data_IF_499276414467
#
_entry.id   IF_499276414467
#
_cell.length_a   1.000
_cell.length_b   1.000
_cell.length_c   1.000
_cell.angle_alpha   90.00
_cell.angle_beta   90.00
_cell.angle_gamma   90.00
#
_symmetry.space_group_name_H-M   'P 1'
#
loop_
_entity.id
_entity.type
_entity.pdbx_description
1 polymer ?
#
# COMPACT_ATOMS: atom_id res chain seq x y z
N UNK A 1 -11.77 13.30 -11.57
CA UNK A 1 -11.74 12.21 -13.18
C UNK A 1 -12.99 11.79 -13.90
N UNK A 2 -13.58 12.40 -14.62
CA UNK A 2 -14.69 11.25 -14.95
C UNK A 2 -14.53 10.67 -16.01
N UNK A 3 -15.42 9.15 -15.47
CA UNK A 3 -15.55 8.56 -16.26
C UNK A 3 -16.75 7.57 -16.13
N UNK A 4 -17.90 8.12 -16.15
CA UNK A 4 -19.29 7.41 -15.76
C UNK A 4 -20.00 7.00 -17.59
N UNK A 5 -18.89 6.11 -18.09
CA UNK A 5 -19.43 4.89 -18.99
C UNK A 5 -19.11 3.77 -18.70
N UNK A 6 -20.74 3.23 -18.34
CA UNK A 6 -20.96 2.13 -17.43
C UNK A 6 -20.95 1.52 -18.78
N UNK A 7 -19.87 0.37 -18.92
CA UNK A 7 -19.89 -0.39 -19.60
C UNK A 7 -20.20 -2.15 -19.40
N UNK A 8 -21.31 -2.54 -19.58
CA UNK A 8 -21.88 -4.24 -19.53
C UNK A 8 -20.69 -5.05 -19.91
N UNK A 9 -20.04 -6.34 -19.07
CA UNK A 9 -19.64 -7.42 -19.31
C UNK A 9 -20.44 -8.56 -18.79
N UNK A 10 -20.23 -9.26 -19.65
CA UNK A 10 -20.65 -11.40 -19.22
C UNK A 10 -20.29 -12.13 -18.39
N UNK A 11 -20.00 -12.20 -17.10
CA UNK A 11 -19.59 -12.91 -16.50
C UNK A 11 -19.71 -13.81 -15.88
N UNK A 12 -18.92 -15.08 -15.92
CA UNK A 12 -19.57 -16.47 -15.47
C UNK A 12 -18.94 -16.75 -13.72
N UNK A 13 -19.74 -17.12 -12.69
CA UNK A 13 -19.28 -17.21 -11.50
C UNK A 13 -19.73 -18.28 -11.16
N UNK A 14 -19.25 -18.94 -10.59
CA UNK A 14 -19.79 -20.48 -10.15
C UNK A 14 -21.14 -20.45 -9.00
N UNK A 15 -22.11 -21.29 -9.11
CA UNK A 15 -23.15 -21.38 -8.56
C UNK A 15 -22.80 -21.25 -6.87
N UNK A 16 -22.08 -21.82 -6.21
CA UNK A 16 -21.78 -21.73 -4.96
C UNK A 16 -21.74 -20.05 -4.33
N UNK A 17 -20.74 -19.29 -5.10
CA UNK A 17 -20.45 -17.96 -4.57
C UNK A 17 -20.95 -17.06 -5.10
N UNK A 18 -22.24 -17.46 -6.07
CA UNK A 18 -23.71 -16.97 -6.74
C UNK A 18 -24.70 -16.86 -5.14
N UNK A 19 -24.72 -17.82 -5.09
CA UNK A 19 -25.85 -18.65 -3.83
C UNK A 19 -24.95 -17.79 -3.07
N UNK A 20 -24.03 -17.50 -2.23
CA UNK A 20 -23.67 -16.87 -1.04
C UNK A 20 -23.78 -15.40 -1.31
N UNK A 21 -23.70 -14.38 -2.32
CA UNK A 21 -23.77 -13.76 -2.75
C UNK A 21 -25.47 -13.12 -3.01
N UNK A 22 -26.61 -13.73 -3.00
CA UNK A 22 -27.89 -13.64 -3.28
C UNK A 22 -28.50 -13.97 -1.73
N UNK A 23 -27.74 -14.42 -0.51
CA UNK A 23 -28.00 -14.15 0.72
C UNK A 23 -27.13 -13.28 1.22
N UNK A 24 -26.31 -12.95 1.09
CA UNK A 24 -25.83 -11.90 1.44
C UNK A 24 -26.26 -10.02 1.27
N UNK A 25 -26.75 -9.84 -0.44
CA UNK A 25 -26.46 -8.74 -1.09
C UNK A 25 -28.33 -9.18 -1.78
N UNK A 26 -29.15 -7.58 -1.47
CA UNK A 26 -30.28 -8.10 -2.13
C UNK A 26 -30.35 -7.69 -3.56
N UNK A 27 -31.22 -8.00 -4.77
CA UNK A 27 -30.85 -8.08 -6.59
C UNK A 27 -30.53 -6.98 -6.59
N UNK A 28 -31.19 -5.84 -6.53
CA UNK A 28 -30.89 -4.17 -6.76
C UNK A 28 -29.33 -4.25 -6.47
N UNK A 29 -28.80 -4.66 -5.66
CA UNK A 29 -27.76 -3.92 -4.88
C UNK A 29 -26.44 -5.01 -5.51
N UNK A 30 -26.66 -6.26 -6.20
CA UNK A 30 -25.58 -7.02 -6.28
C UNK A 30 -24.47 -6.69 -7.26
N UNK A 31 -24.68 -5.33 -8.49
CA UNK A 31 -23.80 -5.02 -9.78
C UNK A 31 -22.99 -3.94 -8.79
N UNK A 32 -23.25 -3.31 -7.79
CA UNK A 32 -22.86 -2.29 -6.98
C UNK A 32 -21.62 -3.13 -5.98
N UNK A 33 -22.53 -3.86 -5.38
CA UNK A 33 -21.30 -4.45 -4.10
C UNK A 33 -20.12 -5.31 -5.04
N UNK A 34 -20.47 -6.06 -6.25
CA UNK A 34 -19.65 -6.65 -7.16
C UNK A 34 -18.50 -5.33 -7.76
N UNK A 35 -18.79 -4.28 -7.86
CA UNK A 35 -17.85 -2.99 -7.99
C UNK A 35 -16.59 -2.62 -7.63
N UNK A 36 -17.35 -2.49 -6.08
CA UNK A 36 -16.92 -2.21 -4.95
C UNK A 36 -15.78 -3.32 -4.55
N UNK A 37 -16.51 -4.29 -4.62
CA UNK A 37 -15.37 -5.34 -4.01
C UNK A 37 -14.08 -5.57 -5.07
N UNK A 38 -14.48 -5.47 -6.26
CA UNK A 38 -13.40 -5.55 -7.47
C UNK A 38 -12.29 -3.54 -7.32
N UNK A 39 -12.86 -2.61 -7.00
CA UNK A 39 -12.22 -1.84 -6.80
C UNK A 39 -11.39 -1.78 -5.49
N UNK A 40 -12.01 -2.25 -4.29
CA UNK A 40 -11.19 -2.53 -3.12
C UNK A 40 -9.82 -3.72 -3.60
N UNK A 41 -10.40 -4.37 -4.44
CA UNK A 41 -9.41 -5.25 -4.62
C UNK A 41 -8.39 -5.19 -5.26
N UNK A 42 -8.49 -4.14 -6.83
CA UNK A 42 -7.64 -3.83 -7.77
C UNK A 42 -6.90 -2.43 -6.66
N UNK A 43 -7.20 -1.63 -5.52
CA UNK A 43 -6.08 -0.71 -4.90
C UNK A 43 -5.47 -1.56 -3.98
N UNK A 44 -5.53 -2.56 -3.72
CA UNK A 44 -5.18 -3.42 -2.85
C UNK A 44 -4.24 -4.40 -3.71
N UNK A 45 -4.19 -4.32 -4.92
CA UNK A 45 -3.32 -5.10 -5.90
C UNK A 45 -2.03 -4.31 -6.69
N UNK A 46 -2.46 -2.90 -6.89
CA UNK A 46 -2.02 -1.74 -7.11
C UNK A 46 -0.81 -1.38 -6.16
N UNK A 47 -1.52 -1.30 -4.70
CA UNK A 47 -0.57 -0.80 -3.64
C UNK A 47 0.67 -2.10 -3.40
N UNK A 48 0.55 -3.13 -3.49
CA UNK A 48 1.36 -4.53 -3.42
C UNK A 48 2.08 -4.13 -4.94
N UNK A 49 1.77 -3.83 -5.87
CA UNK A 49 2.64 -3.75 -6.75
C UNK A 49 3.97 -3.05 -6.67
N UNK A 50 3.24 -1.63 -6.37
CA UNK A 50 3.88 -0.42 -5.71
C UNK A 50 4.98 -0.94 -4.90
N UNK A 51 4.59 -1.14 -3.52
CA UNK A 51 5.69 -1.72 -2.67
C UNK A 51 6.95 -2.05 -3.49
N UNK A 52 6.33 -3.35 -4.08
CA UNK A 52 7.30 -4.43 -4.64
C UNK A 52 8.44 -3.64 -5.61
N UNK A 53 7.63 -2.87 -6.62
CA UNK A 53 8.86 -2.48 -7.53
C UNK A 53 9.65 -0.88 -6.72
N UNK A 54 9.32 -0.65 -5.39
CA UNK A 54 9.81 0.50 -4.61
C UNK A 54 11.29 -0.25 -4.02
N UNK A 55 11.04 -1.57 -3.45
CA UNK A 55 11.74 -1.97 -2.79
C UNK A 55 12.86 -2.74 -4.01
N UNK A 56 12.67 -3.12 -5.32
CA UNK A 56 13.25 -3.27 -5.83
C UNK A 56 13.88 -2.15 -6.74
N UNK A 57 13.97 -0.94 -6.67
CA UNK A 57 14.26 -0.02 -6.56
C UNK A 57 15.63 0.18 -5.67
N UNK A 58 14.96 0.70 -4.76
CA UNK A 58 15.87 1.04 -3.58
C UNK A 58 16.97 -0.19 -3.32
N UNK A 59 16.67 -1.97 -3.76
CA UNK A 59 17.55 -2.28 -4.13
C UNK A 59 18.76 -2.38 -4.84
N UNK A 60 17.96 -1.91 -6.18
CA UNK A 60 19.38 -1.45 -7.42
C UNK A 60 19.99 -0.21 -7.00
N UNK A 61 19.50 0.78 -6.46
CA UNK A 61 20.69 2.06 -6.49
C UNK A 61 20.98 1.72 -5.51
N UNK A 62 21.04 1.03 -4.47
CA UNK A 62 21.51 0.83 -3.11
C UNK A 62 23.05 1.24 -3.18
N UNK A 63 23.55 1.12 -3.57
CA UNK A 63 25.45 1.16 -3.91
C UNK A 63 25.38 2.72 -4.21
N UNK A 64 24.72 3.16 -5.23
CA UNK A 64 24.84 4.72 -6.06
C UNK A 64 24.45 5.35 -4.57
N UNK A 65 22.98 5.08 -3.53
CA UNK A 65 22.32 5.77 -2.57
C UNK A 65 23.15 5.51 -1.75
N UNK A 66 24.69 4.88 -1.41
CA UNK A 66 25.64 4.72 -0.54
C UNK A 66 26.38 5.80 -0.84
N UNK A 67 26.63 5.77 -1.80
CA UNK A 67 27.96 6.66 -2.43
C UNK A 67 27.67 8.01 -2.26
N UNK A 68 26.24 8.23 -2.45
CA UNK A 68 25.99 9.72 -2.31
C UNK A 68 25.99 10.42 -1.13
N UNK A 69 25.27 9.50 0.07
CA UNK A 69 25.70 9.48 1.18
C UNK A 69 26.34 9.81 1.84
N UNK A 70 27.51 9.12 1.62
CA UNK A 70 28.98 9.36 2.07
C UNK A 70 29.91 10.79 1.38
N UNK A 71 29.66 10.84 0.24
CA UNK A 71 29.39 12.41 -0.33
C UNK A 71 29.02 13.47 0.32
N UNK A 72 28.18 13.55 0.44
CA UNK A 72 27.39 14.20 1.39
C UNK A 72 27.77 14.13 2.93
N UNK A 73 28.16 13.37 3.53
CA UNK A 73 27.92 13.35 5.05
C UNK A 73 28.93 14.43 5.92
N UNK A 74 29.74 14.73 4.96
CA UNK A 74 31.15 15.96 5.74
C UNK A 74 30.00 17.15 5.94
N UNK A 75 29.47 17.63 4.99
CA UNK A 75 28.70 18.73 4.74
C UNK A 75 27.67 18.66 5.33
N UNK A 76 26.76 17.67 5.92
CA UNK A 76 25.49 17.20 7.08
C UNK A 76 26.04 17.35 8.32
N UNK A 77 27.51 16.89 8.48
CA UNK A 77 27.70 17.19 9.94
C UNK A 77 28.64 18.28 10.25
N UNK A 78 28.95 19.29 9.10
CA UNK A 78 29.31 20.75 9.70
C UNK A 78 27.73 21.68 9.47
N UNK A 79 27.34 21.20 9.07
CA UNK A 79 25.85 21.95 9.14
C UNK A 79 25.28 21.79 10.42
N UNK A 80 25.55 20.54 11.04
CA UNK A 80 24.42 20.14 12.12
C UNK A 80 25.19 20.82 13.10
N UNK A 81 27.12 21.13 13.21
CA UNK A 81 27.47 21.98 14.31
C UNK A 81 27.21 23.05 14.28
N UNK A 82 26.75 23.86 13.23
CA UNK A 82 26.96 25.47 12.84
C UNK A 82 25.57 25.66 13.44
N UNK A 83 23.76 24.76 12.95
CA UNK A 83 22.52 25.15 13.64
C UNK A 83 22.46 24.90 14.60
N UNK A 84 23.51 23.95 15.54
CA UNK A 84 22.93 24.25 16.98
C UNK A 84 21.13 23.29 16.98
N UNK A 85 20.85 22.38 16.37
CA UNK A 85 19.07 22.10 16.63
C UNK A 85 19.43 20.89 17.47
N UNK A 86 18.68 21.73 18.19
CA UNK A 86 17.73 20.66 19.87
C UNK A 86 17.06 19.44 19.31
N UNK A 87 17.73 17.95 19.90
CA UNK A 87 17.29 16.85 19.90
C UNK A 87 15.67 17.02 19.48
N UNK A 88 15.21 16.59 18.34
CA UNK A 88 13.60 16.19 18.07
C UNK A 88 13.80 14.43 18.45
N UNK A 89 13.48 14.19 19.63
CA UNK A 89 13.37 13.08 20.13
C UNK A 89 13.01 12.24 18.98
N UNK A 90 14.08 11.68 18.55
CA UNK A 90 13.86 10.41 17.46
C UNK A 90 12.58 9.80 18.15
N UNK A 91 11.35 9.88 17.94
CA UNK A 91 10.32 8.40 18.04
C UNK A 91 10.51 7.33 17.31
N UNK A 92 11.33 6.17 17.91
CA UNK A 92 11.22 5.16 17.02
C UNK A 92 10.17 4.67 16.65
N UNK A 93 10.30 4.13 15.32
CA UNK A 93 9.10 4.00 14.00
C UNK A 93 8.83 2.70 14.58
N UNK A 94 8.04 2.84 15.59
CA UNK A 94 7.34 1.05 15.80
C UNK A 94 6.92 0.78 14.85
N UNK A 95 7.60 -0.62 14.66
CA UNK A 95 7.32 -1.81 14.00
C UNK A 95 6.19 -2.14 14.57
N UNK A 96 4.53 -2.16 14.28
CA UNK A 96 3.77 -2.99 14.90
C UNK A 96 3.66 -4.53 14.37
N UNK A 97 4.80 -4.80 15.07
CA UNK A 97 4.35 -6.43 15.08
C UNK A 97 3.30 -6.81 14.58
N UNK A 98 2.71 -7.78 13.46
CA UNK A 98 1.32 -8.35 13.62
C UNK A 98 1.06 -8.52 14.82
N UNK A 99 -0.32 -8.89 15.05
CA UNK A 99 -0.91 -9.36 16.24
C UNK A 99 -1.29 -10.46 15.40
N UNK A 100 -0.92 -11.55 16.37
CA UNK A 100 -0.70 -13.48 16.07
C UNK A 100 -0.80 -13.78 17.65
N UNK A 101 -2.11 -13.96 17.74
CA UNK A 101 -2.91 -15.10 18.40
C UNK A 101 -2.63 -15.41 20.02
N UNK A 102 -3.99 -15.90 20.40
CA UNK A 102 -4.18 -16.37 21.72
C UNK A 102 -4.52 -15.34 23.00
N UNK A 103 -5.72 -15.31 23.17
CA UNK A 103 -6.28 -15.00 24.16
C UNK A 103 -7.97 -16.34 24.25
N UNK A 104 -7.74 -17.26 24.42
CA UNK A 104 -8.09 -18.09 25.94
C UNK A 104 -8.40 -17.40 26.65
#
# INVERSE_FOLDING_TARGET
MSFTAIKRIGISIPDSILKELQNLVPERKRSEYIVRALQERLEEEKKKRLREEMIKGYKANADIDAAIAEEWRTLEEEAEKFIGVKESKNKPYRRKSGGLSKKR
#
